data_IF_114766269115
#
_entry.id   IF_114766269115
#
_cell.length_a   1.000
_cell.length_b   1.000
_cell.length_c   1.000
_cell.angle_alpha   90.00
_cell.angle_beta   90.00
_cell.angle_gamma   90.00
#
_symmetry.space_group_name_H-M   'P 1'
#
loop_
_entity.id
_entity.type
_entity.pdbx_description
1 polymer ?
#
# COMPACT_ATOMS: atom_id res chain seq x y z
N UNK A 1 26.59 -11.35 -43.92
CA UNK A 1 26.11 -10.12 -43.31
C UNK A 1 25.40 -9.40 -43.16
N UNK A 2 24.58 -8.80 -44.40
CA UNK A 2 23.26 -8.83 -44.33
C UNK A 2 22.02 -9.16 -42.92
N UNK A 3 22.09 -10.86 -43.06
CA UNK A 3 20.90 -11.26 -41.59
C UNK A 3 21.93 -11.06 -40.09
N UNK A 4 22.81 -11.21 -40.30
CA UNK A 4 23.60 -10.96 -38.54
C UNK A 4 23.56 -9.54 -38.23
N UNK A 5 23.50 -8.12 -39.36
CA UNK A 5 22.93 -6.96 -39.27
C UNK A 5 21.21 -6.91 -38.68
N UNK A 6 20.46 -7.48 -39.04
CA UNK A 6 19.28 -7.43 -38.59
C UNK A 6 18.80 -8.30 -37.28
N UNK A 7 19.65 -9.59 -37.05
CA UNK A 7 19.32 -10.21 -35.20
C UNK A 7 19.72 -9.20 -34.36
N UNK A 8 20.89 -7.92 -34.68
CA UNK A 8 21.55 -7.38 -33.84
C UNK A 8 20.49 -6.04 -33.72
N UNK A 9 19.88 -5.91 -34.75
CA UNK A 9 18.74 -4.53 -35.05
C UNK A 9 17.43 -5.52 -33.69
N UNK A 10 17.38 -6.13 -33.98
CA UNK A 10 16.32 -6.89 -33.26
C UNK A 10 16.69 -6.76 -31.53
N UNK A 11 17.54 -7.05 -31.40
CA UNK A 11 18.05 -7.20 -29.87
C UNK A 11 18.32 -5.98 -29.24
N UNK A 12 18.54 -5.16 -30.07
CA UNK A 12 18.50 -3.79 -29.46
C UNK A 12 17.07 -2.80 -29.36
N UNK A 13 16.30 -3.28 -30.55
CA UNK A 13 15.11 -2.76 -30.34
C UNK A 13 14.13 -3.60 -28.59
N UNK A 14 14.70 -4.78 -29.07
CA UNK A 14 14.22 -5.27 -27.03
C UNK A 14 14.40 -4.96 -26.04
N UNK A 15 15.72 -4.50 -25.75
CA UNK A 15 16.64 -3.79 -24.54
C UNK A 15 16.12 -2.21 -24.67
N UNK A 16 15.67 -1.81 -25.42
CA UNK A 16 14.88 -0.30 -25.25
C UNK A 16 13.45 -0.30 -24.80
N UNK A 17 12.77 -1.24 -25.69
CA UNK A 17 11.66 -1.37 -24.95
C UNK A 17 11.32 -1.85 -23.30
N UNK A 18 12.15 -2.82 -22.98
CA UNK A 18 12.25 -3.18 -21.44
C UNK A 18 12.82 -2.49 -21.22
N UNK A 19 13.19 -1.41 -21.01
CA UNK A 19 13.94 -0.17 -20.21
C UNK A 19 13.03 0.88 -19.97
N UNK A 20 12.21 0.83 -21.68
CA UNK A 20 11.36 1.86 -21.46
C UNK A 20 10.26 1.48 -20.53
N UNK A 21 9.29 0.42 -20.27
CA UNK A 21 8.32 -0.26 -19.46
C UNK A 21 8.59 0.02 -18.36
N UNK A 22 9.98 -0.52 -17.97
CA UNK A 22 10.80 -0.56 -16.50
C UNK A 22 10.41 1.09 -15.83
N UNK A 23 10.94 1.97 -16.69
CA UNK A 23 10.90 3.19 -16.54
C UNK A 23 9.26 3.81 -15.79
N UNK A 24 8.47 3.49 -16.96
CA UNK A 24 6.84 3.80 -16.83
C UNK A 24 6.56 2.87 -15.49
N UNK A 25 6.74 1.50 -15.10
CA UNK A 25 6.41 1.13 -14.35
C UNK A 25 6.53 1.76 -12.73
N UNK A 26 7.97 2.42 -12.81
CA UNK A 26 8.65 2.68 -11.58
C UNK A 26 8.36 4.55 -11.01
N UNK A 27 7.44 5.32 -12.03
CA UNK A 27 7.21 6.34 -12.38
C UNK A 27 5.51 6.40 -11.46
N UNK A 28 4.81 5.20 -11.97
CA UNK A 28 3.73 4.14 -11.41
C UNK A 28 3.96 4.77 -10.11
N UNK A 29 4.67 3.53 -9.17
CA UNK A 29 4.49 3.07 -7.61
C UNK A 29 5.02 4.21 -6.87
N UNK A 30 6.14 5.29 -7.49
CA UNK A 30 6.71 6.23 -6.87
C UNK A 30 5.64 6.80 -5.73
N UNK A 31 4.29 7.43 -6.28
CA UNK A 31 3.47 8.25 -5.31
C UNK A 31 3.10 7.55 -4.27
N UNK A 32 3.21 6.25 -4.13
CA UNK A 32 2.31 5.24 -3.16
C UNK A 32 3.52 5.06 -2.28
N UNK A 33 4.49 5.17 -2.64
CA UNK A 33 5.80 4.41 -1.58
C UNK A 33 5.98 5.07 -0.60
N UNK A 34 6.01 4.44 0.56
CA UNK A 34 6.60 4.89 2.04
C UNK A 34 5.76 4.23 2.81
N UNK A 35 5.75 4.60 4.26
CA UNK A 35 4.72 4.28 5.38
C UNK A 35 3.39 5.33 5.36
N UNK A 36 2.50 4.64 5.35
CA UNK A 36 1.02 5.06 5.76
C UNK A 36 0.24 4.71 6.69
N UNK A 37 -0.96 5.51 7.09
CA UNK A 37 -1.24 5.22 8.88
C UNK A 37 -2.67 5.21 7.96
N UNK A 38 -3.38 3.84 8.23
CA UNK A 38 -5.07 4.11 8.26
C UNK A 38 -5.79 5.05 8.99
N UNK A 39 -6.65 5.96 8.85
CA UNK A 39 -7.16 6.70 9.36
C UNK A 39 -9.33 6.87 9.02
N UNK A 40 -9.79 6.94 10.43
CA UNK A 40 -11.34 7.06 9.54
C UNK A 40 -11.52 8.61 9.53
N UNK A 41 -12.58 8.51 8.93
CA UNK A 41 -12.93 10.03 8.56
C UNK A 41 -13.83 10.79 9.34
N UNK A 42 -13.81 11.73 10.00
CA UNK A 42 -14.87 12.05 11.34
C UNK A 42 -15.89 13.25 10.66
N UNK A 43 -16.62 13.12 11.18
CA UNK A 43 -17.60 14.68 10.91
C UNK A 43 -16.87 15.80 11.86
N UNK A 44 -17.30 16.82 11.39
CA UNK A 44 -16.70 17.82 12.42
C UNK A 44 -17.90 18.62 13.50
N UNK A 45 -18.33 18.97 14.47
CA UNK A 45 -19.49 20.06 14.46
C UNK A 45 -19.66 21.08 13.71
N UNK A 46 -18.61 21.83 13.23
CA UNK A 46 -18.99 22.86 12.14
C UNK A 46 -18.62 22.16 10.82
N UNK A 47 -18.98 21.11 10.44
CA UNK A 47 -19.69 20.56 9.50
C UNK A 47 -18.44 20.05 8.49
N UNK A 48 -17.39 20.66 8.83
CA UNK A 48 -16.20 19.73 8.11
C UNK A 48 -15.61 18.39 8.63
N UNK A 49 -14.52 17.91 7.87
CA UNK A 49 -14.15 16.62 7.96
C UNK A 49 -12.80 16.32 9.19
N UNK A 50 -12.31 16.03 9.51
CA UNK A 50 -11.24 15.41 10.23
C UNK A 50 -10.83 13.91 10.14
N UNK A 51 -9.72 13.37 10.51
CA UNK A 51 -8.93 12.07 10.58
C UNK A 51 -8.40 11.83 11.32
N UNK A 52 -8.92 10.90 12.11
CA UNK A 52 -8.38 9.69 12.83
C UNK A 52 -7.78 8.95 12.87
N UNK A 53 -6.10 8.98 12.85
CA UNK A 53 -4.94 8.00 12.65
C UNK A 53 -5.34 6.59 13.47
N UNK A 54 -5.29 5.62 12.98
CA UNK A 54 -5.64 4.30 13.56
C UNK A 54 -4.08 3.75 13.76
N UNK A 55 -3.89 2.56 14.96
CA UNK A 55 -2.57 1.68 14.99
C UNK A 55 -2.67 0.71 13.62
N UNK A 56 -2.92 0.77 12.43
CA UNK A 56 -2.96 0.12 11.43
C UNK A 56 -1.91 1.03 10.60
N UNK A 57 -0.28 0.26 9.73
CA UNK A 57 0.07 0.55 8.59
C UNK A 57 -0.11 0.12 7.61
N UNK A 58 0.48 0.48 6.35
CA UNK A 58 0.71 0.27 5.12
C UNK A 58 1.91 0.98 4.97
N UNK A 59 2.84 -0.19 4.37
CA UNK A 59 4.55 0.31 4.58
C UNK A 59 4.93 -0.50 2.71
N UNK A 60 4.37 0.60 1.71
CA UNK A 60 4.96 0.39 0.47
C UNK A 60 6.15 0.35 -0.05
N UNK A 61 7.14 -0.56 -0.80
CA UNK A 61 8.29 -1.02 -1.14
C UNK A 61 8.71 -0.59 -2.34
N UNK A 62 9.90 -0.58 -2.80
CA UNK A 62 10.80 -0.03 -4.55
C UNK A 62 10.47 -1.50 -5.11
N UNK A 63 10.56 -2.58 -3.94
CA UNK A 63 10.45 -3.86 -5.03
C UNK A 63 8.75 -4.22 -5.13
N UNK A 64 7.98 -3.57 -4.85
CA UNK A 64 6.69 -3.62 -5.65
C UNK A 64 6.06 -4.87 -4.24
N UNK A 65 6.76 -4.64 -3.10
CA UNK A 65 6.14 -5.45 -2.10
C UNK A 65 5.36 -4.15 -1.23
N UNK A 66 4.40 -5.09 -0.35
CA UNK A 66 3.87 -4.33 0.64
C UNK A 66 3.47 -5.29 1.91
N UNK A 67 3.31 -4.57 2.86
CA UNK A 67 3.46 -4.83 4.35
C UNK A 67 2.43 -4.36 5.40
N UNK A 68 1.22 -5.03 5.58
CA UNK A 68 0.21 -4.09 6.54
C UNK A 68 0.52 -4.65 7.85
N UNK A 69 0.84 -3.73 9.11
CA UNK A 69 0.87 -3.92 10.44
C UNK A 69 0.12 -3.38 11.43
N UNK A 70 -0.49 -3.92 12.42
CA UNK A 70 -1.37 -3.31 13.19
C UNK A 70 -1.07 -3.45 14.23
N UNK A 71 -1.06 -2.36 16.04
CA UNK A 71 -0.84 -2.15 16.85
C UNK A 71 -1.63 -2.56 17.74
N UNK A 72 -1.31 -3.17 18.91
CA UNK A 72 -2.31 -3.89 20.35
C UNK A 72 -1.83 -3.17 21.09
N UNK A 73 -2.70 -2.11 22.07
CA UNK A 73 -2.39 -1.71 23.53
C UNK A 73 -1.99 -2.94 24.54
N UNK A 74 -1.50 -3.07 25.16
CA UNK A 74 -1.07 -4.70 26.14
C UNK A 74 -1.09 -3.32 27.38
N UNK A 75 -2.24 -3.72 27.93
CA UNK A 75 -1.67 -3.39 29.56
C UNK A 75 -0.38 -4.04 30.45
N UNK A 76 0.63 -3.24 30.99
CA UNK A 76 1.61 -4.11 31.58
C UNK A 76 1.67 -3.67 33.35
N UNK A 77 1.01 -4.78 34.15
CA UNK A 77 1.08 -4.62 35.46
C UNK A 77 2.61 -4.50 35.99
N UNK A 78 2.98 -3.59 36.22
CA UNK A 78 3.71 -3.62 37.14
C UNK A 78 3.60 -3.56 38.76
N UNK A 79 3.07 -4.79 39.32
CA UNK A 79 3.02 -4.58 40.97
C UNK A 79 1.44 -3.78 41.08
N UNK A 80 0.97 -4.03 42.44
CA UNK A 80 -0.01 -3.74 42.55
C UNK A 80 -0.21 -2.42 43.21
N UNK A 81 0.81 -1.56 43.53
CA UNK A 81 0.82 -0.01 43.66
C UNK A 81 1.36 0.84 42.93
N UNK A 82 1.18 0.55 41.83
CA UNK A 82 1.74 1.35 40.09
C UNK A 82 0.49 1.43 39.00
N UNK A 83 0.56 2.90 38.32
CA UNK A 83 0.20 2.90 37.12
C UNK A 83 -0.23 1.77 36.38
N UNK A 84 -1.17 1.59 35.85
CA UNK A 84 -0.95 0.47 34.50
C UNK A 84 -0.27 1.88 33.18
N UNK A 85 0.88 0.73 33.07
CA UNK A 85 1.21 1.36 31.73
C UNK A 85 1.44 0.27 30.53
N UNK A 86 0.97 1.12 29.83
CA UNK A 86 0.21 0.93 27.96
C UNK A 86 1.60 0.21 27.64
N UNK A 87 2.19 -0.98 26.93
CA UNK A 87 2.99 -0.75 25.80
C UNK A 87 2.26 -1.50 24.42
N UNK A 88 3.00 -0.70 23.12
CA UNK A 88 2.17 -1.07 21.88
C UNK A 88 3.21 -2.48 21.58
N UNK A 89 2.08 -3.22 21.12
CA UNK A 89 3.33 -4.38 19.82
C UNK A 89 2.39 -4.45 18.91
N UNK A 90 3.74 -4.56 17.96
CA UNK A 90 3.27 -3.93 16.26
C UNK A 90 3.35 -5.49 15.94
N UNK A 91 2.30 -5.70 15.08
CA UNK A 91 3.10 -7.18 14.27
C UNK A 91 2.81 -7.15 12.78
N UNK A 92 2.93 -7.63 12.46
CA UNK A 92 2.19 -7.97 10.43
C UNK A 92 1.07 -8.46 10.33
N UNK A 93 -0.39 -7.81 9.64
CA UNK A 93 -1.40 -8.99 9.36
C UNK A 93 -1.20 -9.31 8.19
N UNK A 94 -0.36 -8.60 7.28
CA UNK A 94 -0.61 -9.08 6.03
C UNK A 94 0.51 -8.42 5.60
N UNK A 95 0.62 -9.53 3.99
CA UNK A 95 2.29 -9.15 3.34
C UNK A 95 2.05 -9.43 1.77
N UNK A 96 2.27 -8.96 0.79
CA UNK A 96 2.19 -9.46 -0.58
C UNK A 96 2.98 -8.68 -1.44
N UNK A 97 2.66 -9.04 -2.84
CA UNK A 97 3.06 -8.05 -4.02
C UNK A 97 2.18 -7.16 -4.57
N UNK A 98 2.82 -5.87 -5.52
CA UNK A 98 2.22 -5.29 -6.07
C UNK A 98 1.86 -5.56 -7.53
N UNK A 99 1.04 -5.57 -8.59
CA UNK A 99 1.15 -5.27 -9.59
C UNK A 99 0.33 -3.97 -10.54
N UNK A 100 1.19 -3.35 -10.82
CA UNK A 100 0.97 -1.84 -11.48
C UNK A 100 -0.28 -1.90 -12.50
N UNK A 101 -1.39 -1.74 -12.44
CA UNK A 101 -2.32 -1.50 -13.01
C UNK A 101 -2.47 -0.24 -14.45
N UNK A 102 -3.20 0.21 -15.13
CA UNK A 102 -3.48 1.00 -16.08
C UNK A 102 -4.39 1.95 -14.73
N UNK A 103 -4.12 3.71 -15.44
CA UNK A 103 -5.11 4.69 -14.42
C UNK A 103 -5.63 4.16 -13.11
N UNK A 104 -4.37 4.34 -12.39
CA UNK A 104 -4.29 4.58 -10.76
C UNK A 104 -5.32 3.56 -10.00
N UNK A 105 -5.13 2.06 -11.07
CA UNK A 105 -5.50 0.83 -10.19
C UNK A 105 -4.29 0.11 -10.06
N UNK A 106 -4.38 -1.08 -8.87
CA UNK A 106 -3.14 -1.93 -9.20
C UNK A 106 -4.00 -3.28 -7.99
N UNK A 107 -3.06 -4.38 -8.11
CA UNK A 107 -3.27 -5.70 -7.46
C UNK A 107 -2.58 -5.57 -6.72
N UNK A 108 -2.90 -6.04 -5.63
CA UNK A 108 -1.85 -6.94 -4.24
C UNK A 108 -2.59 -8.47 -4.82
N UNK A 109 -1.20 -9.00 -4.66
CA UNK A 109 -1.11 -10.98 -4.14
C UNK A 109 -1.18 -10.60 -3.00
N UNK A 110 -2.27 -11.67 -1.92
CA UNK A 110 -1.88 -11.91 -0.82
C UNK A 110 -1.19 -12.83 -0.28
N UNK A 111 0.39 -12.88 -0.35
CA UNK A 111 1.05 -14.23 -0.23
C UNK A 111 0.86 -14.22 1.36
N UNK A 112 0.43 -13.72 2.34
CA UNK A 112 0.21 -13.90 3.62
C UNK A 112 -0.41 -13.21 4.08
N UNK A 113 -1.69 -13.59 4.91
CA UNK A 113 -2.68 -12.97 5.81
C UNK A 113 -3.05 -13.80 7.10
N UNK A 114 -2.38 -13.52 8.45
CA UNK A 114 -1.86 -14.02 9.60
C UNK A 114 -3.03 -13.70 10.43
N UNK A 115 -3.83 -12.72 10.05
CA UNK A 115 -5.62 -13.15 11.46
C UNK A 115 -6.70 -14.01 10.50
N UNK A 116 -6.10 -14.03 8.84
CA UNK A 116 -7.23 -14.88 8.18
C UNK A 116 -6.60 -15.71 6.94
N UNK A 117 -6.52 -16.84 7.02
CA UNK A 117 -5.73 -17.66 6.06
C UNK A 117 -6.39 -17.78 4.85
N UNK A 118 -7.93 -17.71 4.83
CA UNK A 118 -8.71 -17.27 3.80
C UNK A 118 -8.36 -16.73 2.86
N UNK A 119 -7.29 -15.52 3.04
CA UNK A 119 -6.88 -14.91 2.31
C UNK A 119 -6.01 -14.86 1.37
N UNK A 120 -4.64 -15.93 2.03
CA UNK A 120 -3.70 -16.18 1.30
C UNK A 120 -3.92 -17.12 -0.06
N UNK A 121 -2.85 -16.40 -0.89
CA UNK A 121 -2.68 -16.74 -2.17
C UNK A 121 -4.24 -15.77 -3.02
N UNK A 122 -4.75 -14.89 -2.51
CA UNK A 122 -5.65 -14.16 -3.08
C UNK A 122 -5.07 -13.01 -3.77
N UNK A 123 -6.00 -12.35 -4.63
CA UNK A 123 -6.22 -10.95 -5.09
C UNK A 123 -6.90 -10.24 -4.89
N UNK A 124 -6.60 -8.77 -4.08
CA UNK A 124 -7.31 -7.94 -4.20
C UNK A 124 -7.09 -6.43 -5.22
N UNK A 125 -8.47 -6.23 -5.80
CA UNK A 125 -8.22 -5.18 -7.02
C UNK A 125 -8.22 -4.21 -5.67
N UNK A 126 -7.36 -2.90 -6.45
CA UNK A 126 -6.89 -1.92 -5.96
C UNK A 126 -7.35 -0.56 -6.56
N UNK A 127 -8.03 0.69 -6.30
CA UNK A 127 -8.40 1.90 -7.05
C UNK A 127 -8.00 2.52 -5.64
N UNK A 128 -7.29 4.30 -6.56
CA UNK A 128 -6.35 4.89 -5.78
C UNK A 128 -6.75 6.31 -6.15
N UNK A 129 -6.38 6.91 -5.42
CA UNK A 129 -6.49 8.78 -5.49
C UNK A 129 -5.84 9.28 -4.46
N UNK A 130 -5.14 10.57 -4.72
CA UNK A 130 -5.22 11.22 -4.19
C UNK A 130 -5.80 12.72 -3.48
N UNK A 131 -5.42 13.30 -2.41
CA UNK A 131 -6.77 14.36 -2.06
C UNK A 131 -5.65 15.28 -2.96
N UNK A 132 -6.36 16.25 -3.73
CA UNK A 132 -6.33 17.32 -4.83
C UNK A 132 -5.35 18.44 -3.74
N UNK A 133 -5.48 18.71 -2.57
CA UNK A 133 -5.10 19.92 -1.78
C UNK A 133 -3.81 19.49 -0.82
N UNK A 134 -4.12 18.31 -0.90
CA UNK A 134 -2.73 17.23 0.15
C UNK A 134 -2.64 15.73 -0.39
N UNK A 135 -1.35 15.83 -0.91
CA UNK A 135 -0.81 14.73 -1.24
C UNK A 135 -0.21 13.06 -0.74
N UNK A 136 -0.53 13.99 0.84
CA UNK A 136 -0.55 12.87 1.92
C UNK A 136 -1.50 11.98 2.63
N UNK A 137 -2.75 12.56 1.89
CA UNK A 137 -3.50 11.72 2.26
C UNK A 137 -4.18 11.14 0.58
N UNK A 138 -4.30 9.66 1.22
CA UNK A 138 -4.59 8.60 -0.12
C UNK A 138 -6.03 7.84 0.48
N UNK A 139 -6.29 7.93 -0.72
CA UNK A 139 -8.15 7.20 -1.15
C UNK A 139 -7.74 5.89 -1.82
N UNK A 140 -7.98 5.00 -0.56
CA UNK A 140 -8.01 3.90 -1.57
C UNK A 140 -9.46 3.49 -1.42
N UNK A 141 -9.33 2.62 -2.78
CA UNK A 141 -10.76 1.45 -2.28
C UNK A 141 -10.13 0.28 -3.29
N UNK A 142 -10.53 -0.94 -2.24
CA UNK A 142 -10.47 -2.13 -2.70
C UNK A 142 -11.50 -3.22 -3.21
N UNK A 143 -11.58 -4.13 -3.35
CA UNK A 143 -12.45 -5.39 -3.66
C UNK A 143 -11.35 -6.79 -3.53
N UNK A 144 -11.55 -7.60 -2.92
CA UNK A 144 -10.97 -9.01 -3.04
C UNK A 144 -11.60 -10.19 -4.22
N UNK A 145 -13.03 -9.52 -4.79
CA UNK A 145 -13.25 -10.16 -5.74
C UNK A 145 -13.59 -10.19 -7.36
N UNK A 146 -13.51 -9.05 -7.61
CA UNK A 146 -12.42 -8.09 -8.88
C UNK A 146 -14.32 -8.08 -9.58
N UNK A 147 -15.49 -7.67 -9.30
CA UNK A 147 -16.58 -7.39 -9.68
C UNK A 147 -16.89 -6.00 -9.13
N UNK A 148 -17.56 -5.64 -10.02
CA UNK A 148 -18.31 -4.25 -9.95
C UNK A 148 -18.99 -3.48 -8.45
N UNK A 149 -19.05 -4.83 -8.00
CA UNK A 149 -19.84 -4.56 -6.55
C UNK A 149 -19.05 -5.05 -5.30
N UNK A 150 -19.22 -4.22 -4.64
CA UNK A 150 -18.77 -4.20 -3.12
C UNK A 150 -17.28 -3.68 -2.76
N UNK A 151 -17.40 -2.79 -3.56
CA UNK A 151 -15.61 -1.86 -3.46
C UNK A 151 -15.71 -1.37 -1.39
N UNK A 152 -14.90 -1.68 -0.97
CA UNK A 152 -14.78 -0.89 0.50
C UNK A 152 -13.51 0.40 0.33
N UNK A 153 -13.67 1.21 0.63
CA UNK A 153 -13.41 2.65 0.46
C UNK A 153 -12.35 2.46 2.31
N UNK A 154 -11.09 3.37 1.98
CA UNK A 154 -10.36 3.48 3.59
C UNK A 154 -9.61 5.03 2.68
N UNK A 155 -8.94 5.43 4.31
CA UNK A 155 -8.28 6.73 3.89
C UNK A 155 -7.31 6.29 4.72
N UNK A 156 -5.76 6.64 3.92
CA UNK A 156 -4.46 6.54 4.02
C UNK A 156 -3.81 7.95 4.84
N UNK A 157 -3.34 8.02 5.66
CA UNK A 157 -2.21 9.28 5.75
C UNK A 157 -1.04 8.91 5.50
N UNK A 158 -0.45 9.58 4.97
CA UNK A 158 1.05 9.38 4.88
C UNK A 158 1.90 9.70 5.89
N UNK A 159 2.45 8.94 6.94
CA UNK A 159 3.31 9.03 8.15
C UNK A 159 5.21 9.09 7.61
N UNK A 160 5.50 8.60 6.40
CA UNK A 160 6.71 9.04 5.97
C UNK A 160 6.71 8.43 4.43
N UNK A 161 7.70 9.08 3.80
CA UNK A 161 7.84 8.93 2.32
C UNK A 161 9.01 8.14 2.38
N UNK A 162 8.87 7.54 1.17
CA UNK A 162 10.04 6.50 0.79
C UNK A 162 11.76 7.74 1.21
N UNK A 163 12.28 6.63 1.38
CA UNK A 163 13.91 7.80 1.31
C UNK A 163 14.31 8.79 2.45
N UNK A 164 12.71 9.30 3.01
CA UNK A 164 13.11 10.36 4.02
C UNK A 164 14.11 9.63 4.93
N UNK A 165 15.18 10.35 5.52
CA UNK A 165 16.34 10.16 6.56
C UNK A 165 15.74 11.07 7.85
#
# INVERSE_FOLDING_TARGET
MKKMMLLLAIMLLGITNASAQQNDEDLKIKPLLGLWQYAEEVATPDGGTTFIGKQIYKNITWDKKYYVTAGVNIPIKQSEAQETKTSTITFITQEGDIVLGSDNGYLEYINNHYLDNSLNNTISWLRYRFDEKNPNILYLEYNLNGNDENWVSEVWLRVMPYGAK
#
